data_IF_064860135821
#
_entry.id   IF_064860135821
#
_cell.length_a   1.000
_cell.length_b   1.000
_cell.length_c   1.000
_cell.angle_alpha   90.00
_cell.angle_beta   90.00
_cell.angle_gamma   90.00
#
_symmetry.space_group_name_H-M   'P 1'
#
loop_
_entity.id
_entity.type
_entity.pdbx_description
1 polymer ?
#
# COMPACT_ATOMS: atom_id res chain seq x y z
N UNK A 1 -6.52 -24.89 13.15
CA UNK A 1 -6.31 -25.55 11.81
C UNK A 1 -6.52 -24.84 10.38
N UNK A 2 -5.90 -24.48 9.93
CA UNK A 2 -6.26 -23.68 8.28
C UNK A 2 -6.68 -24.35 7.77
N UNK A 3 -8.43 -24.26 6.89
CA UNK A 3 -8.15 -24.93 5.94
C UNK A 3 -8.84 -24.03 4.89
N UNK A 4 -8.05 -23.96 3.77
CA UNK A 4 -8.38 -23.29 2.54
C UNK A 4 -9.58 -23.86 2.17
N UNK A 5 -9.89 -22.21 1.60
CA UNK A 5 -11.03 -22.07 0.73
C UNK A 5 -10.68 -21.20 -0.67
N UNK A 6 -10.91 -21.99 -1.46
CA UNK A 6 -10.75 -21.24 -2.81
C UNK A 6 -11.93 -20.40 -3.50
N UNK A 7 -11.25 -19.51 -4.29
CA UNK A 7 -12.68 -18.34 -4.92
C UNK A 7 -13.57 -19.10 -5.27
N UNK A 8 -15.02 -18.65 -5.30
CA UNK A 8 -16.01 -18.88 -6.19
C UNK A 8 -16.68 -17.84 -6.76
N UNK A 9 -16.50 -17.61 -7.60
CA UNK A 9 -17.01 -16.38 -8.33
C UNK A 9 -18.68 -17.06 -8.57
N UNK A 10 -19.44 -16.79 -7.83
CA UNK A 10 -20.96 -16.23 -7.81
C UNK A 10 -21.76 -15.61 -8.86
N UNK A 11 -21.93 -16.10 -9.76
CA UNK A 11 -22.80 -14.85 -10.62
C UNK A 11 -24.59 -15.52 -10.14
N UNK A 12 -25.43 -14.77 -8.74
CA UNK A 12 -26.39 -14.66 -9.30
C UNK A 12 -26.85 -13.28 -8.61
N UNK A 13 -27.90 -12.69 -9.32
CA UNK A 13 -28.64 -11.60 -9.41
C UNK A 13 -29.29 -11.45 -8.01
N UNK A 14 -29.38 -10.29 -7.42
CA UNK A 14 -29.88 -9.58 -6.08
C UNK A 14 -30.20 -8.19 -6.62
N UNK A 15 -31.24 -7.33 -7.16
CA UNK A 15 -31.64 -6.48 -6.66
C UNK A 15 -30.49 -4.99 -6.46
N UNK A 16 -31.05 -4.13 -7.28
CA UNK A 16 -30.76 -2.91 -6.68
C UNK A 16 -31.03 -2.05 -6.01
N UNK A 17 -30.67 -2.51 -4.34
CA UNK A 17 -31.18 -0.90 -3.48
C UNK A 17 -30.91 0.00 -3.74
N UNK A 18 -31.20 0.82 -3.53
CA UNK A 18 -30.56 2.26 -4.24
C UNK A 18 -30.54 2.24 -2.38
N UNK A 19 -29.34 2.20 -1.46
CA UNK A 19 -28.68 2.01 -0.66
C UNK A 19 -27.45 2.70 -0.93
N UNK A 20 -27.27 3.99 -0.72
CA UNK A 20 -25.90 4.70 -0.71
C UNK A 20 -24.92 3.73 -0.72
N UNK A 21 -24.02 3.49 -2.24
CA UNK A 21 -22.90 2.55 -2.03
C UNK A 21 -22.19 3.55 -0.91
N UNK A 22 -21.50 2.23 -0.20
CA UNK A 22 -20.13 3.53 0.59
C UNK A 22 -19.58 3.72 -0.30
N UNK A 23 -19.17 5.02 -0.42
CA UNK A 23 -18.23 5.69 -1.45
C UNK A 23 -17.00 4.72 -0.91
N UNK A 24 -16.82 3.83 -1.53
CA UNK A 24 -15.16 3.05 -1.28
C UNK A 24 -14.20 4.36 -1.29
N UNK A 25 -14.07 5.46 -0.72
CA UNK A 25 -12.91 6.22 -0.58
C UNK A 25 -11.95 4.77 0.25
N UNK A 26 -12.00 3.94 -0.51
CA UNK A 26 -10.11 3.49 -0.10
C UNK A 26 -9.32 4.17 -0.48
N UNK A 27 -8.98 4.64 1.17
CA UNK A 27 -8.33 5.88 0.91
C UNK A 27 -6.36 5.37 -0.02
N UNK A 28 -6.37 6.60 -0.68
CA UNK A 28 -4.93 6.04 -1.69
C UNK A 28 -4.07 5.89 -0.77
N UNK A 29 -3.91 5.41 0.94
CA UNK A 29 -3.28 4.71 1.55
C UNK A 29 -3.32 3.13 1.01
N UNK A 30 -3.93 2.37 0.54
CA UNK A 30 -4.15 1.13 0.22
C UNK A 30 -3.48 0.80 -1.47
N UNK A 31 -3.93 1.85 -2.34
CA UNK A 31 -2.90 2.08 -3.73
C UNK A 31 -1.94 2.43 -3.85
N UNK A 32 -1.21 3.66 -2.67
CA UNK A 32 0.25 4.10 -2.31
C UNK A 32 0.61 3.21 -1.49
N UNK A 33 0.56 2.76 -1.05
CA UNK A 33 0.99 1.60 0.21
C UNK A 33 1.23 0.65 -0.93
N UNK A 34 0.97 -0.33 -2.38
CA UNK A 34 1.05 -1.10 -2.71
C UNK A 34 2.17 -0.39 -3.95
N UNK A 35 1.89 0.76 -4.40
CA UNK A 35 2.67 0.84 -5.46
C UNK A 35 4.48 0.93 -4.54
N UNK A 36 4.53 1.47 -3.00
CA UNK A 36 5.50 1.61 -2.36
C UNK A 36 6.52 0.01 -2.01
N UNK A 37 5.41 -1.11 -1.90
CA UNK A 37 6.05 -2.28 -1.26
C UNK A 37 6.37 -2.83 -2.85
N UNK A 38 5.66 -2.56 -4.16
CA UNK A 38 5.87 -2.59 -4.96
C UNK A 38 7.33 -2.53 -6.02
N UNK A 39 7.56 -1.29 -6.07
CA UNK A 39 8.99 -0.99 -6.04
C UNK A 39 9.88 -1.27 -5.13
N UNK A 40 9.69 -1.53 -3.96
CA UNK A 40 11.20 -1.95 -3.11
C UNK A 40 10.98 -3.46 -3.59
N UNK A 41 10.18 -4.17 -4.30
CA UNK A 41 10.31 -5.68 -3.92
C UNK A 41 10.78 -5.74 -5.77
N UNK A 42 10.83 -5.02 -6.69
CA UNK A 42 11.12 -5.07 -8.45
C UNK A 42 12.50 -4.21 -8.25
N UNK A 43 12.79 -3.88 -6.96
CA UNK A 43 14.42 -3.69 -7.08
C UNK A 43 15.48 -4.91 -6.16
N UNK A 44 14.69 -5.71 -5.87
CA UNK A 44 15.30 -7.14 -5.43
C UNK A 44 15.32 -7.15 -3.81
N UNK A 45 14.06 -6.17 -3.25
CA UNK A 45 14.08 -6.31 -1.90
C UNK A 45 12.52 -7.21 -1.48
N UNK A 46 12.63 -7.77 0.03
CA UNK A 46 11.60 -8.80 0.22
C UNK A 46 10.40 -7.44 0.81
N UNK A 47 9.55 -7.34 -0.09
CA UNK A 47 8.26 -6.66 0.21
C UNK A 47 7.23 -7.48 1.40
N UNK A 48 8.21 -7.72 2.09
CA UNK A 48 7.38 -8.44 3.34
C UNK A 48 6.17 -7.12 3.92
N UNK A 49 5.98 -7.63 5.47
CA UNK A 49 4.79 -7.16 6.00
C UNK A 49 5.66 -6.03 6.70
N UNK A 50 6.98 -6.22 7.28
CA UNK A 50 7.89 -4.75 7.71
C UNK A 50 7.59 -4.12 7.13
N UNK A 51 8.28 -4.35 5.08
CA UNK A 51 7.92 -3.29 4.35
C UNK A 51 6.73 -2.48 3.79
N UNK A 52 5.57 -3.27 3.88
CA UNK A 52 4.32 -2.80 4.30
C UNK A 52 3.91 -2.23 4.84
N UNK A 53 4.66 -2.24 6.20
CA UNK A 53 4.10 -1.46 7.57
C UNK A 53 4.97 -0.27 7.17
N UNK A 54 6.19 -0.17 6.61
CA UNK A 54 6.64 0.68 6.46
C UNK A 54 6.10 1.88 5.36
N UNK A 55 5.41 0.92 4.17
CA UNK A 55 4.92 1.92 3.17
C UNK A 55 3.33 2.03 3.73
N UNK A 56 2.38 1.69 4.92
CA UNK A 56 1.62 2.61 5.25
C UNK A 56 1.60 3.65 5.91
N UNK A 57 3.34 4.97 5.93
CA UNK A 57 3.13 6.07 6.10
C UNK A 57 3.40 6.52 4.68
N UNK A 58 1.77 7.03 4.34
CA UNK A 58 1.71 7.78 2.76
C UNK A 58 2.42 9.00 3.13
N UNK A 59 2.71 9.82 1.66
CA UNK A 59 3.68 10.80 1.42
C UNK A 59 2.61 11.72 2.25
N UNK A 60 3.27 12.46 3.04
CA UNK A 60 3.05 14.25 3.46
C UNK A 60 2.93 15.12 2.41
N UNK A 61 1.34 14.98 2.25
CA UNK A 61 0.74 16.58 1.48
C UNK A 61 0.88 17.90 2.21
N UNK A 62 1.84 18.94 1.86
CA UNK A 62 1.74 20.36 1.91
C UNK A 62 0.77 21.17 1.27
N UNK A 63 0.29 20.79 0.68
CA UNK A 63 -0.46 21.30 -0.35
C UNK A 63 0.01 21.95 -1.66
N UNK A 64 1.69 22.44 -1.73
CA UNK A 64 2.55 23.34 -2.95
C UNK A 64 3.43 21.48 -3.20
N UNK A 65 3.68 20.53 -2.55
CA UNK A 65 4.46 19.54 -2.73
C UNK A 65 4.02 18.61 -1.79
N UNK A 66 4.51 17.09 -2.43
CA UNK A 66 4.28 15.87 -1.64
C UNK A 66 5.18 15.79 -1.73
N UNK A 67 5.59 14.95 0.23
CA UNK A 67 6.94 15.18 0.78
C UNK A 67 7.07 13.87 1.14
N UNK A 68 8.47 12.49 1.09
CA UNK A 68 8.14 11.51 1.35
C UNK A 68 8.26 11.47 3.11
N UNK A 69 7.44 10.38 3.66
CA UNK A 69 6.94 10.15 4.80
C UNK A 69 8.58 9.99 5.71
N UNK A 70 9.20 10.88 6.55
CA UNK A 70 10.44 10.35 7.01
C UNK A 70 10.32 9.08 7.73
N UNK A 71 9.19 8.18 8.64
CA UNK A 71 8.83 6.96 8.81
C UNK A 71 9.00 5.85 7.66
N UNK A 72 8.30 6.43 6.79
CA UNK A 72 8.58 5.14 5.83
C UNK A 72 9.90 5.29 5.21
N UNK A 73 11.19 6.20 5.30
CA UNK A 73 11.94 5.94 4.73
C UNK A 73 12.71 5.64 5.92
N UNK A 74 12.99 5.83 7.30
CA UNK A 74 13.58 5.03 8.29
C UNK A 74 12.76 3.28 8.54
N UNK A 75 12.10 3.43 8.37
CA UNK A 75 11.04 2.35 8.11
C UNK A 75 12.01 1.44 7.56
N UNK A 76 12.08 1.50 6.17
CA UNK A 76 13.04 0.82 4.96
C UNK A 76 14.32 0.73 5.23
N UNK A 77 14.92 1.88 5.86
CA UNK A 77 16.28 1.72 5.98
C UNK A 77 16.85 0.93 7.26
N UNK A 78 16.03 0.69 8.23
CA UNK A 78 15.78 -0.48 9.34
C UNK A 78 15.67 -1.93 8.84
N UNK A 79 15.41 -2.29 7.21
CA UNK A 79 15.26 -3.31 7.17
C UNK A 79 16.04 -3.41 5.54
N UNK A 80 17.48 -2.40 5.67
CA UNK A 80 18.60 -2.37 5.34
C UNK A 80 18.30 -2.33 3.67
N UNK A 81 17.06 -1.48 3.24
CA UNK A 81 16.71 -1.13 1.98
C UNK A 81 17.62 0.43 2.20
N UNK A 82 18.11 0.30 0.73
CA UNK A 82 19.16 1.41 0.69
C UNK A 82 18.00 2.64 0.23
N UNK A 83 19.16 3.78 0.79
CA UNK A 83 18.22 5.62 0.71
C UNK A 83 17.71 5.82 -0.75
N UNK A 84 18.72 5.25 -1.63
CA UNK A 84 18.29 5.01 -3.32
C UNK A 84 16.72 4.53 -3.24
N UNK A 85 16.78 3.72 -2.95
CA UNK A 85 15.41 3.11 -3.45
C UNK A 85 14.42 3.27 -2.47
N UNK A 86 14.32 3.72 -1.07
CA UNK A 86 13.91 3.77 0.10
C UNK A 86 12.49 5.09 -0.29
N UNK A 87 13.69 6.27 -0.60
CA UNK A 87 12.91 7.86 -0.92
C UNK A 87 12.03 7.45 -2.00
N UNK A 88 12.39 7.57 -3.34
CA UNK A 88 11.57 6.76 -4.40
C UNK A 88 10.39 6.07 -4.01
N UNK A 89 10.56 4.85 -3.26
CA UNK A 89 9.24 4.03 -2.48
C UNK A 89 8.53 5.34 -1.66
N UNK A 90 8.81 5.54 -1.06
CA UNK A 90 8.19 6.70 -0.02
C UNK A 90 7.29 7.66 -0.50
N UNK A 91 8.32 8.16 -1.54
CA UNK A 91 7.05 9.27 -2.72
C UNK A 91 5.89 8.76 -3.62
N UNK A 92 6.16 7.12 -3.52
CA UNK A 92 4.92 6.59 -4.36
C UNK A 92 4.23 6.07 -3.17
N UNK A 93 4.19 6.16 -1.71
CA UNK A 93 3.22 4.99 -0.47
C UNK A 93 1.99 6.38 -0.12
#
# INVERSE_FOLDING_TARGET
>A
MFRRVKIAAASAGVVAVAGMLPILAASPASATQSACTNYVATHGYFAGPKVKAACSHGVIDMGVSKVPNPLCITGLASLNVASAVSVPACKRA
#
